data_IF_094065901516
#
_entry.id   IF_094065901516
#
_cell.length_a   1.000
_cell.length_b   1.000
_cell.length_c   1.000
_cell.angle_alpha   90.00
_cell.angle_beta   90.00
_cell.angle_gamma   90.00
#
_symmetry.space_group_name_H-M   'P 1'
#
loop_
_entity.id
_entity.type
_entity.pdbx_description
1 polymer ?
#
# COMPACT_ATOMS: atom_id res chain seq x y z
N UNK A 1 46.44 46.21 14.44
CA UNK A 1 45.00 45.82 13.57
C UNK A 1 44.51 44.28 13.97
N UNK A 2 43.60 44.04 15.00
CA UNK A 2 42.89 43.25 15.35
C UNK A 2 41.90 42.30 13.98
N UNK A 3 42.69 41.37 13.60
CA UNK A 3 41.82 40.21 12.62
C UNK A 3 40.73 39.95 13.26
N UNK A 4 39.85 40.41 13.10
CA UNK A 4 38.47 39.20 12.98
C UNK A 4 38.14 38.16 12.63
N UNK A 5 38.51 36.67 12.71
CA UNK A 5 38.53 35.66 12.32
C UNK A 5 36.90 35.63 12.70
N UNK A 6 36.27 35.95 10.72
CA UNK A 6 35.03 35.63 10.41
C UNK A 6 35.17 33.80 10.57
N UNK A 7 34.68 33.29 11.76
CA UNK A 7 34.28 31.99 11.55
C UNK A 7 32.82 31.48 10.81
N UNK A 8 33.21 30.97 9.91
CA UNK A 8 31.58 30.88 8.98
C UNK A 8 31.48 29.23 10.14
N UNK A 9 30.53 28.98 10.35
CA UNK A 9 29.90 28.19 11.04
C UNK A 9 28.62 27.47 9.81
N UNK A 10 28.69 26.28 10.32
CA UNK A 10 28.11 25.65 9.26
C UNK A 10 26.40 26.05 9.75
N UNK A 11 25.22 26.32 8.71
CA UNK A 11 23.92 26.80 8.81
C UNK A 11 22.99 25.28 8.71
N UNK A 12 23.43 24.46 8.24
CA UNK A 12 23.06 23.17 8.14
C UNK A 12 23.64 21.52 8.20
N UNK A 13 22.84 21.06 8.86
CA UNK A 13 23.37 19.53 9.69
C UNK A 13 22.57 19.53 10.78
N UNK A 14 22.13 17.78 10.92
CA UNK A 14 21.76 17.51 12.30
C UNK A 14 22.78 17.12 13.10
N UNK A 15 24.39 17.67 12.51
CA UNK A 15 25.63 17.35 13.08
C UNK A 15 26.30 18.94 13.56
N UNK A 16 25.96 20.19 12.95
CA UNK A 16 26.29 21.25 13.72
C UNK A 16 25.82 21.37 15.07
N UNK A 17 26.99 21.03 16.17
CA UNK A 17 26.80 21.06 17.34
C UNK A 17 26.96 22.98 17.88
N UNK A 18 25.98 23.23 17.19
CA UNK A 18 25.84 24.75 17.38
C UNK A 18 25.32 25.13 18.31
N UNK A 19 25.26 25.21 19.07
CA UNK A 19 23.62 25.63 20.01
C UNK A 19 22.93 26.76 19.59
N UNK A 20 23.30 27.80 19.19
CA UNK A 20 22.53 28.58 18.34
C UNK A 20 21.68 27.93 16.94
N UNK A 21 21.88 27.10 16.55
CA UNK A 21 21.20 26.25 15.12
C UNK A 21 20.59 24.91 15.92
N UNK A 22 21.02 24.33 17.04
CA UNK A 22 19.99 23.33 17.55
C UNK A 22 18.85 23.53 18.30
N UNK A 23 17.74 22.66 17.81
CA UNK A 23 16.07 23.45 18.39
C UNK A 23 16.34 21.98 19.33
N UNK A 24 16.12 22.52 20.52
CA UNK A 24 15.79 21.55 21.80
C UNK A 24 14.10 20.83 21.28
N UNK A 25 14.34 19.82 21.48
CA UNK A 25 13.10 18.94 20.68
C UNK A 25 12.20 18.88 21.50
N UNK A 26 11.69 19.33 22.60
CA UNK A 26 10.69 19.92 23.23
C UNK A 26 10.86 21.30 24.23
N UNK A 27 9.59 21.76 24.87
CA UNK A 27 10.06 22.74 26.02
C UNK A 27 10.28 22.31 26.87
N UNK A 28 10.81 22.84 28.12
CA UNK A 28 10.65 22.43 29.49
C UNK A 28 9.46 23.09 30.00
N UNK A 29 9.34 22.06 31.13
CA UNK A 29 8.25 22.52 31.66
C UNK A 29 8.51 22.36 33.38
N UNK A 30 7.71 23.93 33.81
CA UNK A 30 8.21 24.26 35.32
C UNK A 30 6.79 23.79 36.02
N UNK A 31 6.56 23.98 37.05
CA UNK A 31 5.33 23.46 37.85
C UNK A 31 5.17 24.97 38.53
N UNK A 32 4.13 26.29 38.14
CA UNK A 32 3.82 27.06 38.51
C UNK A 32 2.68 26.71 39.50
N UNK A 33 2.14 27.85 40.41
CA UNK A 33 0.92 28.10 41.28
C UNK A 33 -0.32 27.64 40.32
N UNK A 34 -0.55 27.63 39.01
CA UNK A 34 -1.86 26.94 38.56
C UNK A 34 -1.62 26.38 37.34
N UNK A 35 -0.84 25.13 38.02
CA UNK A 35 -0.34 24.49 37.25
C UNK A 35 0.96 24.21 36.28
N UNK A 36 1.26 23.13 35.16
CA UNK A 36 2.76 23.39 34.58
C UNK A 36 2.25 24.09 33.29
N UNK A 37 3.27 25.15 33.60
CA UNK A 37 4.29 26.19 32.63
C UNK A 37 4.99 25.79 31.65
N UNK A 38 4.47 25.77 30.78
CA UNK A 38 6.42 25.83 29.34
C UNK A 38 6.98 26.92 29.61
N UNK A 39 8.28 27.12 29.87
CA UNK A 39 8.94 27.53 29.73
C UNK A 39 10.41 27.18 28.87
N UNK A 40 10.89 28.06 27.81
CA UNK A 40 11.40 28.39 27.04
C UNK A 40 11.13 29.38 25.78
N UNK A 41 11.98 29.33 24.43
CA UNK A 41 11.26 30.13 23.37
C UNK A 41 10.68 29.20 22.43
N UNK A 42 9.44 29.91 22.45
CA UNK A 42 8.08 28.92 21.83
C UNK A 42 8.94 29.90 20.51
N UNK A 43 8.98 28.61 19.79
CA UNK A 43 8.79 29.02 18.03
C UNK A 43 7.61 28.64 18.38
N UNK A 44 6.49 29.48 17.64
CA UNK A 44 5.13 28.97 16.78
C UNK A 44 5.28 28.70 15.59
N UNK A 45 5.17 27.78 15.32
CA UNK A 45 6.13 26.96 14.06
C UNK A 45 4.59 26.36 13.60
N UNK A 46 4.01 27.29 12.86
CA UNK A 46 2.31 27.63 12.51
C UNK A 46 2.10 26.41 11.11
N UNK A 47 3.01 26.71 10.35
CA UNK A 47 4.05 26.39 9.09
C UNK A 47 4.83 24.93 9.38
N UNK A 48 4.76 24.06 10.52
CA UNK A 48 5.85 23.24 10.41
C UNK A 48 4.71 21.39 10.76
N UNK A 49 3.89 21.56 11.96
CA UNK A 49 2.66 20.77 11.21
C UNK A 49 2.15 21.04 9.86
N UNK A 50 1.57 19.40 9.49
CA UNK A 50 0.88 19.66 8.10
C UNK A 50 -0.28 20.66 8.89
N UNK A 51 -0.20 21.88 8.50
CA UNK A 51 -1.57 22.32 8.57
C UNK A 51 -2.42 22.09 7.15
N UNK A 52 -3.22 22.80 7.06
CA UNK A 52 -3.40 22.50 5.51
C UNK A 52 -2.59 23.62 4.73
N UNK A 53 -1.94 22.40 3.72
CA UNK A 53 -1.46 23.06 2.35
C UNK A 53 -2.73 22.86 1.45
N UNK A 54 -3.32 23.67 1.40
CA UNK A 54 -4.41 24.32 1.20
C UNK A 54 -4.16 24.15 -0.49
N UNK A 55 -4.30 23.24 -0.96
CA UNK A 55 -4.19 23.46 -2.27
C UNK A 55 -5.12 24.22 -2.47
N UNK A 56 -6.04 25.12 -2.34
CA UNK A 56 -7.34 25.94 -2.11
C UNK A 56 -7.51 26.88 -0.98
N UNK A 57 -6.72 27.81 -1.10
CA UNK A 57 -6.61 28.66 -0.02
C UNK A 57 -7.87 29.52 0.29
N UNK A 58 -9.17 29.21 -0.36
CA UNK A 58 -10.51 29.87 -0.10
C UNK A 58 -11.23 29.03 0.59
N UNK A 59 -10.74 27.55 0.38
CA UNK A 59 -11.66 26.73 1.30
C UNK A 59 -11.23 26.57 2.46
N UNK A 60 -12.30 26.88 3.42
CA UNK A 60 -12.59 26.33 4.83
C UNK A 60 -13.02 25.34 4.91
N UNK A 61 -12.56 24.84 6.61
CA UNK A 61 -12.88 23.44 6.71
C UNK A 61 -14.07 22.66 6.57
N UNK A 62 -14.20 21.76 6.19
CA UNK A 62 -15.27 20.30 5.29
C UNK A 62 -16.66 21.17 5.16
N UNK A 63 -16.90 21.69 6.16
CA UNK A 63 -18.24 22.21 6.56
C UNK A 63 -19.03 23.49 6.95
N UNK A 64 -18.10 24.42 5.84
CA UNK A 64 -18.65 26.03 6.25
C UNK A 64 -19.79 26.21 4.84
N UNK A 65 -20.71 26.71 5.60
CA UNK A 65 -22.08 27.33 4.58
C UNK A 65 -21.35 28.40 3.59
N UNK A 66 -20.03 28.87 4.00
CA UNK A 66 -19.64 30.05 3.32
C UNK A 66 -19.20 29.54 2.08
N UNK A 67 -18.92 27.96 1.87
CA UNK A 67 -17.98 27.57 0.57
C UNK A 67 -19.05 27.57 -0.65
N UNK A 68 -18.60 28.10 -1.67
CA UNK A 68 -18.88 27.79 -3.09
C UNK A 68 -19.93 26.55 -3.52
N UNK A 69 -20.86 26.39 -4.07
CA UNK A 69 -21.53 25.33 -4.56
C UNK A 69 -20.63 24.03 -5.12
N UNK A 70 -20.07 24.44 -5.94
CA UNK A 70 -18.98 24.09 -7.20
C UNK A 70 -18.33 22.65 -6.24
N UNK A 71 -17.71 23.67 -4.94
CA UNK A 71 -16.47 23.09 -4.48
C UNK A 71 -17.45 22.11 -3.20
N UNK A 72 -18.80 21.54 -2.97
CA UNK A 72 -19.70 21.06 -2.00
C UNK A 72 -19.30 19.11 -2.28
N UNK A 73 -18.48 18.57 -3.85
CA UNK A 73 -18.37 17.62 -3.83
C UNK A 73 -16.94 17.69 -3.78
N UNK A 74 -16.05 18.37 -3.59
CA UNK A 74 -14.08 18.13 -3.41
C UNK A 74 -13.95 16.89 -2.43
N UNK A 75 -14.57 16.01 -1.72
CA UNK A 75 -14.06 14.76 -0.87
C UNK A 75 -13.76 13.47 -1.70
N UNK A 76 -13.64 13.73 -2.89
CA UNK A 76 -13.70 12.31 -3.78
C UNK A 76 -14.61 11.61 -3.80
N UNK A 77 -15.55 11.71 -2.70
CA UNK A 77 -16.77 10.34 -2.49
C UNK A 77 -17.28 10.60 -4.45
N UNK A 78 -17.19 9.17 -4.68
CA UNK A 78 -18.09 9.01 -5.62
C UNK A 78 -19.86 8.61 -5.47
N UNK A 79 -20.35 9.37 -6.66
CA UNK A 79 -22.21 9.75 -6.40
C UNK A 79 -22.30 7.67 -6.67
N UNK A 80 -23.41 7.83 -5.99
CA UNK A 80 -24.20 6.40 -5.96
C UNK A 80 -25.73 6.80 -6.87
N UNK A 81 -25.33 7.22 -7.58
CA UNK A 81 -26.82 7.84 -8.63
C UNK A 81 -26.29 8.77 -9.43
N UNK A 82 -27.76 9.56 -9.97
CA UNK A 82 -27.61 10.61 -11.15
C UNK A 82 -28.67 11.61 -10.63
N UNK A 83 -28.07 13.08 -10.92
CA UNK A 83 -29.50 13.68 -10.93
C UNK A 83 -30.51 13.98 -11.93
N UNK A 84 -31.67 13.06 -12.03
CA UNK A 84 -32.72 13.56 -12.81
C UNK A 84 -32.99 14.63 -13.67
N UNK A 85 -32.95 14.90 -15.18
CA UNK A 85 -32.71 16.36 -15.37
C UNK A 85 -34.25 17.23 -15.68
N UNK A 86 -34.92 16.51 -15.58
CA UNK A 86 -36.53 17.18 -15.12
C UNK A 86 -36.91 17.13 -13.89
N UNK A 87 -36.75 16.14 -13.21
CA UNK A 87 -37.50 16.81 -11.44
C UNK A 87 -36.13 17.32 -10.96
N UNK A 88 -35.08 17.54 -11.28
CA UNK A 88 -33.93 17.65 -10.06
C UNK A 88 -33.77 17.17 -8.85
N UNK A 89 -34.20 15.92 -8.96
CA UNK A 89 -34.24 15.11 -8.07
C UNK A 89 -32.52 14.14 -7.98
N UNK A 90 -31.60 13.48 -6.73
CA UNK A 90 -31.33 12.70 -6.81
C UNK A 90 -32.23 11.40 -6.90
N UNK A 91 -31.56 10.54 -7.94
CA UNK A 91 -31.98 9.29 -7.98
C UNK A 91 -31.05 8.41 -7.25
N UNK A 92 -31.12 7.32 -6.67
CA UNK A 92 -30.01 6.48 -6.14
C UNK A 92 -30.40 4.85 -6.84
N UNK A 93 -29.02 4.62 -7.20
CA UNK A 93 -29.17 3.69 -7.52
C UNK A 93 -28.22 2.26 -7.51
N UNK A 94 -29.51 1.53 -7.17
CA UNK A 94 -28.90 0.42 -5.74
C UNK A 94 -27.57 -0.49 -6.25
N UNK A 95 -27.51 -0.40 -7.71
CA UNK A 95 -26.27 -1.06 -8.17
C UNK A 95 -24.85 -0.71 -8.33
N UNK A 96 -24.97 0.76 -8.10
CA UNK A 96 -24.03 1.63 -7.96
C UNK A 96 -23.56 1.86 -6.22
N UNK A 97 -24.26 1.48 -5.11
CA UNK A 97 -24.00 1.45 -4.27
C UNK A 97 -22.96 0.13 -3.76
N UNK A 98 -21.92 0.89 -2.43
CA UNK A 98 -21.04 -0.30 -2.29
C UNK A 98 -21.71 -1.01 -1.33
N UNK A 99 -21.37 -2.38 -1.42
CA UNK A 99 -21.49 -3.41 -0.54
C UNK A 99 -20.06 -4.08 -0.07
N UNK A 100 -20.60 -3.54 1.89
CA UNK A 100 -19.38 -4.74 2.29
C UNK A 100 -19.80 -5.94 2.83
N UNK A 101 -19.15 -7.09 1.89
CA UNK A 101 -19.62 -8.40 2.16
C UNK A 101 -18.86 -8.84 3.47
N UNK A 102 -19.68 -8.94 4.19
CA UNK A 102 -18.56 -9.56 5.97
C UNK A 102 -19.10 -11.19 5.41
N UNK A 103 -18.08 -12.17 5.76
CA UNK A 103 -18.11 -13.26 6.10
C UNK A 103 -18.25 -13.17 7.67
N UNK A 104 -19.16 -14.53 8.01
CA UNK A 104 -19.36 -14.80 9.92
C UNK A 104 -17.84 -15.54 10.37
N UNK A 105 -17.19 -14.71 11.59
CA UNK A 105 -16.71 -15.13 11.63
C UNK A 105 -16.22 -16.03 13.37
N UNK A 106 -17.44 -16.45 13.66
CA UNK A 106 -17.76 -17.64 14.59
C UNK A 106 -17.18 -18.31 14.43
N UNK A 107 -15.88 -18.93 15.46
CA UNK A 107 -14.77 -19.75 15.94
C UNK A 107 -13.67 -19.66 14.87
N UNK A 108 -13.61 -18.46 14.30
CA UNK A 108 -12.39 -18.07 13.72
C UNK A 108 -10.74 -18.42 14.44
N UNK A 109 -10.16 -19.24 13.80
CA UNK A 109 -9.04 -19.25 14.74
C UNK A 109 -7.68 -18.30 14.66
N UNK A 110 -7.53 -17.34 13.57
CA UNK A 110 -6.64 -16.45 13.24
C UNK A 110 -6.45 -15.02 14.07
N UNK A 111 -5.48 -14.71 14.55
CA UNK A 111 -5.16 -13.18 15.09
C UNK A 111 -5.12 -12.58 14.45
N UNK A 112 -5.77 -11.17 14.59
CA UNK A 112 -4.48 -10.25 13.93
C UNK A 112 -2.92 -9.90 14.36
N UNK A 113 -2.85 -10.55 15.66
CA UNK A 113 -1.05 -10.33 15.42
C UNK A 113 -0.74 -11.92 16.27
N UNK A 114 0.67 -12.30 15.36
CA UNK A 114 1.28 -12.84 15.65
C UNK A 114 2.18 -13.25 16.32
N UNK A 115 2.66 -14.47 17.88
CA UNK A 115 3.34 -14.26 18.78
C UNK A 115 4.57 -14.00 18.25
N UNK A 116 5.69 -13.65 19.42
CA UNK A 116 7.10 -13.69 19.13
C UNK A 116 7.94 -14.88 19.11
N UNK A 117 7.42 -15.76 19.51
CA UNK A 117 7.97 -17.67 19.04
C UNK A 117 8.24 -17.68 17.29
N UNK A 118 7.38 -17.22 16.82
CA UNK A 118 7.14 -17.36 15.45
C UNK A 118 8.90 -17.05 15.31
N UNK A 119 9.43 -15.93 15.28
CA UNK A 119 10.95 -15.63 14.73
C UNK A 119 11.43 -16.56 15.30
N UNK A 120 11.81 -17.47 16.23
CA UNK A 120 12.89 -17.90 16.63
C UNK A 120 12.82 -19.21 15.80
N UNK A 121 11.48 -19.61 15.13
CA UNK A 121 10.89 -20.99 14.34
C UNK A 121 11.40 -20.98 13.01
N UNK A 122 11.02 -19.21 12.81
CA UNK A 122 11.47 -18.40 11.00
C UNK A 122 13.31 -19.02 10.89
N UNK A 123 13.83 -18.46 11.95
CA UNK A 123 15.53 -18.02 12.08
C UNK A 123 15.71 -19.70 11.89
N UNK A 124 15.12 -20.57 12.70
CA UNK A 124 15.35 -22.14 12.72
C UNK A 124 15.47 -22.67 10.75
N UNK A 125 14.28 -22.35 10.41
CA UNK A 125 14.11 -23.12 9.25
C UNK A 125 14.93 -22.27 8.36
N UNK A 126 15.28 -20.96 8.62
CA UNK A 126 16.45 -19.99 7.54
C UNK A 126 17.64 -21.04 7.13
N UNK A 127 18.16 -21.29 8.79
CA UNK A 127 19.32 -21.40 9.10
C UNK A 127 19.58 -23.46 8.37
N UNK A 128 18.10 -23.79 8.39
CA UNK A 128 18.47 -25.26 8.06
C UNK A 128 17.86 -25.08 6.25
N UNK A 129 17.29 -24.21 6.16
CA UNK A 129 17.30 -24.11 4.52
C UNK A 129 19.00 -23.77 3.45
N UNK A 130 19.43 -22.50 4.34
CA UNK A 130 20.35 -22.26 4.12
C UNK A 130 21.77 -22.81 3.97
N UNK A 131 21.98 -24.01 4.39
CA UNK A 131 22.76 -25.62 4.80
C UNK A 131 22.64 -26.40 3.56
N UNK A 132 20.77 -26.46 3.74
CA UNK A 132 20.60 -27.43 2.21
C UNK A 132 21.10 -26.51 1.11
N UNK A 133 20.84 -25.31 0.73
CA UNK A 133 21.11 -24.52 -0.53
C UNK A 133 22.69 -24.66 -0.08
N UNK A 134 23.86 -24.81 0.79
CA UNK A 134 25.15 -24.40 0.50
C UNK A 134 25.46 -26.52 0.32
N UNK A 135 24.98 -27.38 1.09
CA UNK A 135 25.01 -28.76 0.31
C UNK A 135 24.74 -29.38 -0.98
N UNK A 136 23.33 -28.28 -2.12
CA UNK A 136 23.19 -28.70 -2.78
C UNK A 136 24.10 -27.73 -4.38
N UNK A 137 24.21 -26.65 -3.64
CA UNK A 137 24.76 -25.78 -4.82
C UNK A 137 23.75 -24.42 -5.35
N UNK A 138 22.55 -24.79 -5.27
CA UNK A 138 21.92 -23.97 -5.82
C UNK A 138 20.42 -24.09 -5.11
N UNK A 139 19.57 -23.15 -5.36
CA UNK A 139 18.11 -22.92 -4.58
C UNK A 139 17.43 -23.90 -5.03
N UNK A 140 17.16 -23.79 -6.38
CA UNK A 140 16.36 -24.59 -7.14
C UNK A 140 16.59 -26.09 -7.01
N UNK A 141 17.64 -26.77 -6.81
CA UNK A 141 17.90 -27.91 -6.53
C UNK A 141 17.81 -28.20 -4.82
N UNK A 142 17.98 -27.31 -3.97
CA UNK A 142 17.47 -27.21 -2.73
C UNK A 142 15.72 -27.58 -2.69
N UNK A 143 14.87 -26.78 -3.06
CA UNK A 143 13.65 -27.00 -3.10
C UNK A 143 13.30 -28.02 -3.28
N UNK A 144 13.70 -28.60 -4.23
CA UNK A 144 12.93 -30.39 -4.80
C UNK A 144 13.33 -30.94 -3.05
N UNK A 145 14.02 -30.80 -2.63
CA UNK A 145 14.38 -31.71 -1.36
C UNK A 145 14.05 -30.92 -0.17
N UNK A 146 13.25 -30.18 0.18
CA UNK A 146 12.41 -28.97 0.96
C UNK A 146 10.85 -29.60 0.89
N UNK A 147 10.39 -29.65 1.93
CA UNK A 147 9.03 -29.74 2.52
C UNK A 147 8.90 -28.20 2.44
N UNK A 148 7.19 -27.83 1.42
CA UNK A 148 6.91 -26.30 1.47
C UNK A 148 6.98 -25.79 2.86
N UNK A 149 6.29 -26.33 3.99
CA UNK A 149 6.09 -26.14 5.01
C UNK A 149 7.53 -25.44 5.82
N UNK A 150 9.13 -26.04 5.61
CA UNK A 150 9.68 -26.06 6.49
C UNK A 150 10.32 -24.92 5.54
N UNK A 151 10.28 -24.60 3.86
CA UNK A 151 10.64 -23.77 3.10
C UNK A 151 10.23 -21.86 3.95
N UNK A 152 11.97 -21.46 4.49
CA UNK A 152 12.51 -20.30 4.86
C UNK A 152 13.36 -19.63 4.02
N UNK A 153 13.41 -18.50 3.14
CA UNK A 153 12.08 -17.24 3.34
C UNK A 153 11.53 -18.82 2.18
N UNK A 154 10.21 -18.35 1.74
CA UNK A 154 8.46 -18.82 1.19
C UNK A 154 9.64 -18.35 -0.67
N UNK A 155 9.28 -19.17 -1.73
CA UNK A 155 9.56 -18.97 -2.76
C UNK A 155 8.74 -17.65 -3.26
N UNK A 156 9.48 -16.97 -4.28
CA UNK A 156 8.88 -15.36 -4.99
C UNK A 156 7.22 -16.14 -5.88
N UNK A 157 6.25 -15.83 -5.74
CA UNK A 157 4.97 -16.21 -6.50
C UNK A 157 4.69 -16.08 -7.60
N UNK A 158 5.73 -16.53 -8.70
CA UNK A 158 5.78 -15.96 -10.41
C UNK A 158 4.38 -16.50 -10.50
N UNK A 159 4.60 -16.63 -12.10
CA UNK A 159 3.20 -17.56 -13.06
C UNK A 159 3.21 -19.01 -12.85
N UNK A 160 4.67 -18.89 -13.13
CA UNK A 160 5.81 -20.61 -13.24
C UNK A 160 5.28 -21.15 -11.80
N UNK A 161 5.97 -20.56 -10.67
CA UNK A 161 5.44 -21.31 -9.40
C UNK A 161 4.12 -21.55 -9.00
N UNK A 162 3.12 -20.32 -9.25
CA UNK A 162 1.20 -20.84 -9.16
C UNK A 162 1.08 -21.43 -10.19
N UNK A 163 1.74 -21.68 -11.77
CA UNK A 163 1.60 -22.82 -12.28
C UNK A 163 1.96 -24.32 -11.87
N UNK A 164 3.07 -24.12 -11.68
CA UNK A 164 3.45 -25.39 -11.14
C UNK A 164 2.80 -26.08 -9.49
N UNK A 165 2.63 -25.17 -8.75
CA UNK A 165 1.72 -25.60 -7.32
C UNK A 165 0.52 -26.08 -7.90
N UNK A 166 -0.94 -25.28 -8.75
CA UNK A 166 -1.55 -25.41 -9.04
C UNK A 166 -2.49 -26.41 -9.76
N UNK A 167 -1.85 -26.63 -11.07
CA UNK A 167 -1.83 -27.14 -12.04
C UNK A 167 -1.01 -28.23 -12.94
N UNK A 168 0.22 -28.65 -12.28
CA UNK A 168 1.06 -29.00 -13.11
C UNK A 168 0.92 -30.19 -13.15
N UNK A 169 -0.07 -30.94 -11.65
CA UNK A 169 -0.23 -32.33 -11.88
C UNK A 169 -0.97 -32.73 -12.09
N UNK A 170 -2.11 -31.72 -12.59
CA UNK A 170 -3.39 -32.36 -13.38
C UNK A 170 -3.17 -32.39 -14.99
N UNK A 171 -2.40 -31.21 -15.39
CA UNK A 171 -1.60 -30.73 -16.67
C UNK A 171 -0.81 -32.59 -16.74
N UNK A 172 0.14 -33.19 -16.07
CA UNK A 172 0.72 -33.96 -16.12
C UNK A 172 -0.16 -35.51 -16.23
N UNK A 173 -1.40 -35.32 -15.30
CA UNK A 173 -2.19 -36.64 -15.06
C UNK A 173 -3.08 -36.83 -16.71
N UNK A 174 -3.67 -35.36 -16.77
CA UNK A 174 -4.31 -35.19 -18.22
C UNK A 174 -3.40 -35.96 -19.37
N UNK A 175 -2.01 -35.22 -19.51
CA UNK A 175 -1.35 -35.87 -20.43
C UNK A 175 -1.10 -37.63 -20.56
N UNK A 176 -0.82 -38.09 -19.27
CA UNK A 176 -0.58 -39.49 -19.24
C UNK A 176 -1.81 -40.37 -19.59
N UNK A 177 -3.47 -39.44 -19.39
CA UNK A 177 -4.38 -40.04 -19.59
C UNK A 177 -5.00 -39.74 -21.15
N UNK A 178 -4.00 -39.25 -22.10
CA UNK A 178 -4.11 -38.80 -23.37
C UNK A 178 -5.27 -37.94 -23.46
N UNK A 179 -5.84 -37.09 -22.68
CA UNK A 179 -6.98 -35.63 -22.95
C UNK A 179 -6.76 -35.27 -23.50
N UNK A 180 -5.76 -34.81 -24.22
CA UNK A 180 -5.06 -33.50 -24.30
C UNK A 180 -4.87 -34.03 -26.14
N UNK A 181 -5.42 -33.56 -26.93
CA UNK A 181 -5.17 -33.91 -28.54
C UNK A 181 -4.17 -33.71 -29.56
N UNK A 182 -4.09 -34.18 -30.51
CA UNK A 182 -2.45 -34.12 -31.07
C UNK A 182 -2.38 -32.14 -31.29
N UNK A 183 -1.06 -31.67 -31.40
CA UNK A 183 -1.11 -30.36 -31.81
C UNK A 183 -1.04 -30.54 -32.97
N UNK A 184 -2.49 -29.85 -33.78
CA UNK A 184 -2.54 -28.94 -35.11
C UNK A 184 -1.68 -27.60 -34.73
N UNK A 185 -0.94 -27.66 -35.72
CA UNK A 185 0.17 -26.34 -36.05
C UNK A 185 -0.96 -25.86 -36.72
N UNK A 186 -1.95 -24.83 -35.43
CA UNK A 186 -2.96 -24.27 -36.37
C UNK A 186 -1.82 -22.69 -36.83
N UNK A 187 -1.88 -22.14 -38.18
CA UNK A 187 -1.02 -21.46 -38.03
C UNK A 187 -1.39 -20.08 -38.11
N UNK A 188 -1.31 -18.97 -37.07
CA UNK A 188 -1.43 -17.87 -36.60
C UNK A 188 -2.26 -16.83 -37.64
N UNK A 189 -2.85 -17.66 -39.25
CA UNK A 189 -3.19 -16.57 -40.10
C UNK A 189 -4.93 -16.13 -40.33
N UNK A 190 -5.75 -16.15 -39.26
CA UNK A 190 -7.11 -16.01 -38.64
C UNK A 190 -6.92 -15.10 -37.32
N UNK A 191 -6.59 -14.40 -37.23
CA UNK A 191 -6.67 -13.08 -35.81
C UNK A 191 -8.55 -12.68 -36.72
N UNK A 192 -9.62 -12.50 -36.37
CA UNK A 192 -10.35 -12.21 -36.38
C UNK A 192 -11.11 -10.85 -35.76
N UNK A 193 -9.86 -9.80 -36.13
CA UNK A 193 -9.92 -8.41 -36.01
C UNK A 193 -10.57 -7.34 -37.20
N UNK A 194 -11.26 -8.10 -37.62
CA UNK A 194 -12.48 -7.34 -38.59
C UNK A 194 -13.72 -8.24 -39.04
N UNK A 195 -14.64 -6.89 -37.99
CA UNK A 195 -16.01 -6.82 -38.80
C UNK A 195 -16.89 -7.04 -37.46
N UNK A 196 -16.88 -5.67 -36.50
CA UNK A 196 -17.88 -5.03 -36.21
C UNK A 196 -18.37 -3.52 -36.82
N UNK A 197 -18.80 -3.42 -38.04
CA UNK A 197 -19.39 -2.13 -38.58
C UNK A 197 -20.30 -1.83 -37.22
N UNK A 198 -19.81 -0.76 -36.77
CA UNK A 198 -20.74 -0.06 -35.73
C UNK A 198 -21.72 0.87 -36.85
N UNK A 199 -23.12 0.86 -37.12
CA UNK A 199 -24.60 0.94 -37.78
C UNK A 199 -24.26 2.25 -36.89
N UNK A 200 -24.32 3.36 -37.07
CA UNK A 200 -24.70 4.93 -36.74
C UNK A 200 -25.89 4.94 -36.86
N UNK A 201 -27.00 4.64 -36.27
CA UNK A 201 -28.58 4.73 -36.15
C UNK A 201 -28.87 5.94 -35.95
N UNK A 202 -28.75 7.22 -36.68
CA UNK A 202 -29.17 8.06 -36.33
C UNK A 202 -30.74 8.31 -36.08
N UNK A 203 -31.12 8.41 -34.89
CA UNK A 203 -32.58 9.02 -34.57
C UNK A 203 -32.65 10.54 -33.99
#
# INVERSE_FOLDING_TARGET
VMAVNLVRTSTRGVRSLNQAHFNAPWPFVKKGAYGQRKIGPFRTEKNKWPGPDRQFPELSPKWNKENPAILHNYTGVRPEGYIDEVSGKFIAVPEMRTEIIAPDLTEFKLKPYVSYRTDVDIEKRRKEYEAKVREKGSEALADLYTNEDQRWPPPKMTAETLFELVYAEEVRRNYKEGKYGSVSTVSDTENPVAKSEIKETTR
#
